data_IF_898146376658
#
_entry.id   IF_898146376658
#
_cell.length_a   1.000
_cell.length_b   1.000
_cell.length_c   1.000
_cell.angle_alpha   90.00
_cell.angle_beta   90.00
_cell.angle_gamma   90.00
#
_symmetry.space_group_name_H-M   'P 1'
#
loop_
_entity.id
_entity.type
_entity.pdbx_description
1 polymer ?
#
# COMPACT_ATOMS: atom_id res chain seq x y z
N UNK A 1 -16.06 -31.96 -5.64
CA UNK A 1 -16.03 -30.72 -5.92
C UNK A 1 -14.40 -30.39 -5.50
N UNK A 2 -14.60 -29.08 -6.87
CA UNK A 2 -12.59 -28.86 -6.51
C UNK A 2 -13.02 -28.53 -5.46
N UNK A 3 -11.58 -28.57 -4.80
CA UNK A 3 -11.09 -28.00 -3.11
C UNK A 3 -11.01 -26.15 -3.51
N UNK A 4 -11.84 -25.58 -3.73
CA UNK A 4 -12.04 -23.83 -3.44
C UNK A 4 -11.38 -23.31 -2.71
N UNK A 5 -9.62 -23.29 -3.15
CA UNK A 5 -8.55 -22.83 -2.23
C UNK A 5 -8.78 -21.65 -3.09
N UNK A 6 -7.91 -20.59 -2.34
CA UNK A 6 -8.36 -19.03 -2.38
C UNK A 6 -6.95 -18.96 -2.65
N UNK A 7 -6.07 -18.24 -3.64
CA UNK A 7 -4.52 -17.94 -3.72
C UNK A 7 -4.17 -15.99 -3.18
N UNK A 8 -3.63 -15.51 -2.56
CA UNK A 8 -3.00 -14.09 -1.76
C UNK A 8 -2.04 -14.10 -2.88
N UNK A 9 -1.16 -13.80 -3.15
CA UNK A 9 -0.28 -12.81 -3.52
C UNK A 9 0.25 -11.86 -3.33
N UNK A 10 1.65 -11.45 -2.70
CA UNK A 10 1.90 -10.46 -1.90
C UNK A 10 1.23 -10.47 -0.07
N UNK A 11 1.02 -11.96 0.21
CA UNK A 11 1.07 -11.81 1.45
C UNK A 11 1.70 -11.56 2.76
N UNK A 12 3.48 -11.74 1.71
CA UNK A 12 4.56 -11.77 2.97
C UNK A 12 4.75 -9.97 2.81
N UNK A 13 3.80 -9.18 2.15
CA UNK A 13 3.93 -7.72 2.53
C UNK A 13 2.89 -7.12 3.44
N UNK A 14 2.48 -5.71 3.59
CA UNK A 14 1.61 -5.07 4.46
C UNK A 14 0.29 -5.08 4.18
N UNK A 15 -0.28 -4.88 3.24
CA UNK A 15 -1.70 -5.00 3.22
C UNK A 15 -1.98 -6.68 3.35
N UNK A 16 -1.31 -7.31 1.89
CA UNK A 16 -1.60 -9.04 1.96
C UNK A 16 -1.44 -9.95 2.87
N UNK A 17 -0.96 -9.51 4.18
CA UNK A 17 -0.77 -10.04 4.89
C UNK A 17 -2.11 -10.17 6.02
N UNK A 18 -2.72 -9.09 5.61
CA UNK A 18 -4.03 -8.61 6.36
C UNK A 18 -5.23 -9.27 6.12
N UNK A 19 -4.88 -9.24 4.49
CA UNK A 19 -6.30 -10.04 3.90
C UNK A 19 -5.86 -11.36 4.24
N UNK A 20 -4.63 -12.28 3.67
CA UNK A 20 -4.56 -13.45 4.25
C UNK A 20 -4.97 -13.74 5.65
N UNK A 21 -4.31 -13.54 6.68
CA UNK A 21 -4.90 -13.12 7.86
C UNK A 21 -6.44 -13.31 8.18
N UNK A 22 -7.28 -12.58 7.25
CA UNK A 22 -8.79 -12.26 7.59
C UNK A 22 -9.42 -13.18 6.72
N UNK A 23 -8.78 -13.84 5.38
CA UNK A 23 -9.44 -15.10 4.48
C UNK A 23 -9.14 -16.34 6.05
N UNK A 24 -8.11 -16.47 6.10
CA UNK A 24 -7.85 -17.64 7.27
C UNK A 24 -8.92 -17.73 8.39
N UNK A 25 -9.00 -16.35 9.11
CA UNK A 25 -10.08 -16.23 9.86
C UNK A 25 -11.43 -16.88 9.35
N UNK A 26 -11.73 -16.18 8.22
CA UNK A 26 -13.20 -16.96 8.05
C UNK A 26 -13.29 -18.07 7.80
N UNK A 27 -11.83 -19.02 7.85
CA UNK A 27 -12.32 -20.41 7.51
C UNK A 27 -12.00 -20.74 5.89
N UNK A 28 -11.20 -19.76 5.07
CA UNK A 28 -10.82 -19.93 3.75
C UNK A 28 -9.63 -21.02 3.63
N UNK A 29 -9.54 -21.76 2.82
CA UNK A 29 -8.10 -22.23 2.07
C UNK A 29 -7.91 -21.93 1.60
N UNK A 30 -6.24 -21.26 1.98
CA UNK A 30 -5.34 -20.25 1.93
C UNK A 30 -4.24 -20.22 1.29
N UNK A 31 -3.88 -20.09 -0.02
CA UNK A 31 -2.71 -20.69 -0.51
C UNK A 31 -1.76 -19.33 -0.69
N UNK A 32 -0.71 -19.07 -0.67
CA UNK A 32 0.40 -17.88 -0.47
C UNK A 32 1.32 -17.86 -1.66
N UNK A 33 1.03 -16.81 -2.49
CA UNK A 33 2.32 -17.08 -3.84
C UNK A 33 3.60 -16.14 -2.97
N UNK A 34 5.08 -16.56 -2.55
CA UNK A 34 6.15 -15.89 -2.04
C UNK A 34 7.30 -16.27 -2.72
N UNK A 35 7.92 -15.55 -3.44
CA UNK A 35 9.68 -15.68 -3.95
C UNK A 35 10.36 -16.22 -2.83
N UNK A 36 11.45 -17.04 -3.22
CA UNK A 36 12.31 -17.66 -2.92
C UNK A 36 12.92 -16.69 -1.65
N UNK A 37 13.21 -15.68 -2.27
CA UNK A 37 13.88 -14.20 -1.42
C UNK A 37 12.89 -13.97 -0.42
N UNK A 38 11.64 -13.73 -0.68
CA UNK A 38 10.62 -12.94 0.36
C UNK A 38 11.10 -12.83 2.21
N UNK A 39 10.96 -12.24 2.54
CA UNK A 39 10.82 -12.15 3.92
C UNK A 39 9.21 -12.84 4.44
N UNK A 40 9.31 -13.85 5.46
CA UNK A 40 8.45 -14.68 5.84
C UNK A 40 7.28 -14.33 6.83
N UNK A 41 8.32 -12.99 7.74
CA UNK A 41 7.83 -13.15 9.33
C UNK A 41 6.56 -12.90 9.74
N UNK A 42 5.59 -11.98 8.40
CA UNK A 42 4.47 -11.43 8.51
C UNK A 42 3.53 -12.77 8.11
N UNK A 43 3.79 -14.04 7.71
CA UNK A 43 3.52 -15.52 7.31
C UNK A 43 3.31 -16.95 8.40
N UNK A 44 4.49 -16.70 9.36
CA UNK A 44 4.90 -17.86 9.28
C UNK A 44 3.85 -18.37 10.43
N UNK A 45 3.61 -17.99 11.18
CA UNK A 45 1.89 -17.98 11.75
C UNK A 45 0.74 -18.78 11.02
N UNK A 46 0.81 -18.18 10.20
CA UNK A 46 -0.58 -19.20 9.74
C UNK A 46 -0.70 -20.27 9.03
N UNK A 47 0.07 -21.44 9.38
CA UNK A 47 -0.24 -22.46 8.80
C UNK A 47 -0.51 -22.60 7.61
N UNK A 48 -0.68 -22.13 6.60
CA UNK A 48 -1.13 -22.53 5.14
C UNK A 48 -0.17 -22.83 3.92
N UNK A 49 -0.82 -23.02 2.96
CA UNK A 49 0.58 -23.86 2.17
C UNK A 49 0.95 -22.67 1.41
N UNK A 50 2.64 -22.50 1.10
CA UNK A 50 2.55 -21.46 0.64
C UNK A 50 3.67 -22.12 -0.92
N UNK A 51 3.77 -21.33 -1.55
CA UNK A 51 3.82 -21.69 -3.30
C UNK A 51 5.10 -20.61 -3.06
N UNK A 52 6.34 -21.22 -3.71
CA UNK A 52 7.63 -20.83 -4.22
C UNK A 52 7.14 -20.30 -5.45
N UNK A 53 7.11 -18.88 -6.17
CA UNK A 53 6.86 -18.43 -7.49
C UNK A 53 7.44 -17.00 -7.70
N UNK A 54 7.45 -16.42 -9.00
CA UNK A 54 7.27 -14.94 -9.25
C UNK A 54 6.42 -14.59 -10.49
N UNK A 55 5.63 -13.39 -10.39
CA UNK A 55 4.76 -12.86 -10.95
C UNK A 55 4.80 -12.85 -12.34
N UNK A 56 6.81 -12.76 -12.22
CA UNK A 56 7.34 -12.48 -14.00
C UNK A 56 7.39 -13.90 -14.67
N UNK A 57 7.03 -14.64 -14.44
CA UNK A 57 7.10 -16.20 -14.68
C UNK A 57 5.92 -16.62 -14.61
N UNK A 58 5.40 -16.57 -15.97
CA UNK A 58 3.81 -16.88 -16.48
C UNK A 58 3.40 -18.64 -16.37
N UNK A 59 4.91 -19.40 -16.28
CA UNK A 59 4.39 -20.77 -15.87
C UNK A 59 4.96 -21.23 -14.32
N UNK A 60 5.07 -20.42 -13.80
CA UNK A 60 5.09 -20.10 -12.12
C UNK A 60 3.31 -19.55 -11.93
N UNK A 61 2.45 -18.76 -12.58
CA UNK A 61 1.70 -18.48 -11.74
C UNK A 61 0.66 -19.62 -12.62
N UNK A 62 0.57 -20.16 -13.82
CA UNK A 62 -0.07 -21.68 -14.28
C UNK A 62 -0.20 -22.09 -12.70
N UNK A 63 1.29 -22.83 -12.74
CA UNK A 63 0.97 -24.09 -11.28
C UNK A 63 0.08 -23.96 -9.86
N UNK A 64 0.43 -22.07 -9.31
CA UNK A 64 -0.12 -21.46 -8.69
C UNK A 64 -1.39 -21.43 -8.54
N UNK A 65 -2.01 -20.87 -9.77
CA UNK A 65 -3.33 -20.97 -10.03
C UNK A 65 -4.36 -22.05 -9.49
N UNK A 66 -3.63 -23.54 -10.03
CA UNK A 66 -4.83 -24.62 -10.23
C UNK A 66 -5.31 -24.55 -9.29
N UNK A 67 -6.33 -24.91 -9.25
CA UNK A 67 -7.31 -25.27 -8.15
C UNK A 67 -8.02 -24.25 -7.41
N UNK A 68 -7.88 -23.17 -7.98
CA UNK A 68 -8.02 -21.64 -6.98
C UNK A 68 -9.54 -21.34 -7.51
N UNK A 69 -10.24 -21.18 -6.64
CA UNK A 69 -11.61 -20.43 -7.11
C UNK A 69 -11.19 -18.93 -7.19
N UNK A 70 -10.22 -18.56 -6.34
CA UNK A 70 -10.54 -17.21 -5.98
C UNK A 70 -9.31 -16.98 -6.11
N UNK A 71 -8.92 -15.54 -6.56
CA UNK A 71 -7.63 -15.11 -6.09
C UNK A 71 -7.59 -13.35 -5.75
N UNK A 72 -6.85 -13.23 -4.94
CA UNK A 72 -6.16 -11.64 -4.24
C UNK A 72 -5.22 -11.35 -4.73
N UNK A 73 -5.21 -11.04 -5.70
CA UNK A 73 -3.96 -10.23 -6.18
C UNK A 73 -3.42 -8.54 -5.57
N UNK A 74 -2.52 -8.87 -4.59
CA UNK A 74 -1.87 -7.91 -3.60
C UNK A 74 -0.16 -7.53 -3.86
N UNK A 75 0.32 -8.52 -4.51
CA UNK A 75 1.43 -8.13 -5.05
C UNK A 75 1.24 -6.74 -5.89
N UNK A 76 2.42 -6.01 -5.07
CA UNK A 76 3.24 -4.60 -6.17
C UNK A 76 4.59 -4.62 -5.89
N UNK A 77 5.04 -4.03 -6.80
CA UNK A 77 6.53 -3.04 -6.56
C UNK A 77 5.99 -1.92 -6.10
N UNK A 78 6.02 -1.03 -4.90
CA UNK A 78 5.81 0.44 -4.37
C UNK A 78 6.93 1.05 -4.00
N UNK A 79 8.23 0.75 -4.74
CA UNK A 79 9.37 1.51 -4.55
C UNK A 79 9.36 2.84 -5.13
N UNK A 80 9.00 4.01 -4.29
CA UNK A 80 9.46 5.34 -4.91
C UNK A 80 10.96 6.14 -5.70
N UNK A 81 11.83 4.79 -5.41
CA UNK A 81 13.27 5.26 -6.05
C UNK A 81 13.80 3.40 -6.78
N UNK A 82 14.55 3.60 -7.77
CA UNK A 82 15.22 2.50 -8.34
C UNK A 82 15.70 2.63 -8.55
N UNK A 83 17.18 2.10 -9.29
CA UNK A 83 18.13 1.97 -10.05
C UNK A 83 17.85 1.44 -11.41
N UNK A 84 17.01 0.55 -11.59
CA UNK A 84 16.31 -0.23 -13.05
C UNK A 84 14.94 0.67 -12.53
N UNK A 85 13.92 1.23 -13.63
CA UNK A 85 12.91 1.51 -13.34
C UNK A 85 12.15 0.65 -13.98
N UNK A 86 12.75 -0.42 -15.44
CA UNK A 86 11.75 -1.36 -15.96
C UNK A 86 11.37 -2.56 -14.99
N UNK A 87 12.10 -3.14 -13.66
CA UNK A 87 11.56 -4.06 -12.85
C UNK A 87 10.75 -3.21 -11.85
N UNK A 88 10.10 -2.51 -11.89
CA UNK A 88 8.63 -1.95 -11.42
C UNK A 88 7.68 -2.14 -12.33
N UNK A 89 7.77 -1.53 -13.83
CA UNK A 89 7.12 -2.18 -15.10
C UNK A 89 6.61 -3.40 -15.17
N UNK A 90 7.83 -4.60 -14.70
CA UNK A 90 7.87 -5.96 -15.11
C UNK A 90 7.29 -6.22 -14.15
N UNK A 91 7.68 -5.85 -13.04
CA UNK A 91 6.45 -6.92 -11.63
C UNK A 91 5.06 -6.36 -11.67
N UNK A 92 4.87 -5.05 -11.57
CA UNK A 92 3.36 -3.88 -11.96
C UNK A 92 2.44 -4.71 -13.40
N UNK A 93 2.91 -4.29 -14.19
CA UNK A 93 2.52 -4.81 -14.99
C UNK A 93 2.38 -5.61 -15.78
N UNK A 94 3.53 -6.51 -15.71
CA UNK A 94 3.80 -7.57 -16.52
C UNK A 94 3.34 -8.67 -15.91
N UNK A 95 3.40 -9.05 -14.42
CA UNK A 95 3.39 -9.90 -13.44
C UNK A 95 1.83 -9.52 -13.15
N UNK A 96 0.66 -8.33 -13.28
CA UNK A 96 -0.52 -8.33 -13.24
C UNK A 96 -0.88 -9.18 -14.28
N UNK A 97 -0.46 -9.15 -15.99
CA UNK A 97 -0.94 -9.68 -17.18
C UNK A 97 -0.91 -10.88 -17.17
N UNK A 98 0.55 -11.53 -16.40
CA UNK A 98 1.14 -12.77 -16.47
C UNK A 98 -0.41 -13.91 -15.44
N UNK A 99 -0.05 -13.19 -14.05
CA UNK A 99 -1.44 -13.84 -13.30
C UNK A 99 -2.73 -13.93 -13.75
N UNK A 100 -3.57 -13.15 -14.41
CA UNK A 100 -4.75 -12.89 -14.97
C UNK A 100 -5.25 -13.92 -16.22
N UNK A 101 -4.00 -13.89 -16.83
CA UNK A 101 -4.06 -14.79 -18.19
C UNK A 101 -3.85 -16.32 -17.66
N UNK A 102 -2.78 -16.39 -16.73
CA UNK A 102 -2.87 -17.94 -15.68
C UNK A 102 -4.59 -17.77 -15.21
N UNK A 103 -5.20 -16.98 -14.42
CA UNK A 103 -6.39 -17.04 -14.01
C UNK A 103 -7.50 -17.02 -15.14
N UNK A 104 -7.67 -16.98 -15.97
CA UNK A 104 -7.88 -17.25 -17.52
C UNK A 104 -7.96 -18.45 -18.07
N UNK A 105 -6.68 -18.88 -18.18
CA UNK A 105 -6.80 -20.55 -18.27
C UNK A 105 -7.28 -21.37 -17.03
N UNK A 106 -6.70 -20.89 -15.47
CA UNK A 106 -7.70 -22.08 -14.71
C UNK A 106 -8.88 -21.80 -14.87
N UNK A 107 -9.54 -21.16 -15.44
CA UNK A 107 -11.35 -20.94 -15.09
C UNK A 107 -11.71 -20.00 -13.38
N UNK A 108 -10.02 -19.32 -13.00
CA UNK A 108 -10.88 -18.76 -11.85
C UNK A 108 -12.26 -18.07 -11.43
N UNK A 109 -13.16 -17.99 -10.81
CA UNK A 109 -14.51 -17.18 -10.34
C UNK A 109 -14.68 -16.03 -10.03
N UNK A 110 -13.25 -15.63 -9.34
CA UNK A 110 -13.41 -14.17 -8.65
C UNK A 110 -12.13 -13.78 -8.71
N UNK A 111 -11.67 -12.47 -8.83
CA UNK A 111 -10.25 -12.24 -9.02
C UNK A 111 -10.56 -10.48 -8.23
N UNK A 112 -9.82 -9.97 -7.02
CA UNK A 112 -9.51 -8.82 -6.10
C UNK A 112 -8.14 -8.54 -6.60
N UNK A 113 -8.42 -7.14 -7.58
CA UNK A 113 -7.45 -6.90 -7.85
C UNK A 113 -6.78 -5.72 -6.92
N UNK A 114 -6.32 -5.69 -6.33
CA UNK A 114 -5.40 -4.38 -5.16
C UNK A 114 -4.97 -3.53 -6.38
N UNK A 115 -5.49 -2.18 -7.12
CA UNK A 115 -4.78 -0.66 -7.36
C UNK A 115 -4.31 -0.16 -6.37
N UNK A 116 -4.25 1.19 -6.40
CA UNK A 116 -3.84 2.24 -5.44
C UNK A 116 -4.94 3.56 -5.86
N UNK A 117 -4.92 4.15 -4.40
CA UNK A 117 -5.60 5.47 -5.01
C UNK A 117 -4.34 6.58 -5.56
N UNK A 118 -3.21 5.94 -5.76
CA UNK A 118 -2.31 6.83 -6.63
C UNK A 118 -2.60 6.86 -8.35
N UNK A 119 -3.94 6.16 -8.64
CA UNK A 119 -4.55 5.86 -10.22
C UNK A 119 -5.70 6.40 -9.76
N UNK A 120 -6.31 7.47 -9.15
CA UNK A 120 -7.62 7.87 -8.97
C UNK A 120 -7.04 9.59 -9.31
N UNK A 121 -7.82 10.48 -10.08
CA UNK A 121 -7.52 11.52 -10.50
C UNK A 121 -7.47 12.37 -9.64
N UNK A 122 -6.77 13.54 -9.23
CA UNK A 122 -6.71 14.48 -8.72
C UNK A 122 -7.83 15.51 -8.87
N UNK A 123 -8.43 16.44 -7.81
CA UNK A 123 -9.33 17.10 -8.38
C UNK A 123 -8.86 18.89 -7.63
N UNK A 124 -9.14 20.00 -8.34
CA UNK A 124 -8.28 20.78 -8.20
C UNK A 124 -9.37 22.04 -7.62
N UNK A 125 -10.64 21.65 -7.17
CA UNK A 125 -12.00 22.58 -6.82
C UNK A 125 -12.16 22.44 -5.71
N UNK A 126 -11.34 21.64 -4.78
CA UNK A 126 -11.17 21.60 -2.86
C UNK A 126 -12.00 20.71 -3.14
N UNK A 127 -12.92 19.91 -3.78
CA UNK A 127 -14.08 18.46 -3.59
C UNK A 127 -12.86 17.31 -4.07
N UNK A 128 -12.71 16.19 -2.32
CA UNK A 128 -11.92 14.57 -2.43
C UNK A 128 -12.40 14.20 -3.85
N UNK A 129 -11.33 13.74 -4.33
CA UNK A 129 -11.38 12.79 -5.34
C UNK A 129 -12.31 11.72 -5.78
N UNK A 130 -13.11 10.87 -6.51
CA UNK A 130 -13.46 9.43 -6.23
C UNK A 130 -13.00 8.73 -7.86
N UNK A 131 -13.85 7.89 -7.83
CA UNK A 131 -13.42 6.57 -8.91
C UNK A 131 -14.35 7.18 -10.40
N UNK A 132 -15.08 8.16 -10.51
CA UNK A 132 -15.12 8.37 -11.22
C UNK A 132 -14.06 10.14 -11.70
N UNK A 133 -13.47 10.57 -11.13
CA UNK A 133 -12.74 11.69 -11.17
C UNK A 133 -11.64 11.36 -12.45
N UNK A 134 -11.44 11.84 -13.29
CA UNK A 134 -10.69 11.80 -14.45
C UNK A 134 -9.36 11.95 -14.27
N UNK A 135 -8.70 11.08 -15.20
CA UNK A 135 -7.17 10.25 -14.95
C UNK A 135 -6.56 10.18 -16.80
N UNK A 136 -5.46 10.58 -16.90
CA UNK A 136 -4.11 9.73 -17.70
C UNK A 136 -3.24 9.47 -17.22
N UNK A 137 -2.46 8.84 -18.06
CA UNK A 137 -0.86 8.28 -18.05
C UNK A 137 0.13 9.29 -17.85
N UNK A 138 -0.58 10.91 -18.62
CA UNK A 138 0.74 12.07 -18.54
C UNK A 138 0.08 12.33 -16.51
N UNK A 139 -1.11 12.26 -15.71
CA UNK A 139 -1.19 12.77 -14.14
C UNK A 139 -0.67 11.92 -13.43
N UNK A 140 0.14 10.77 -13.84
CA UNK A 140 1.11 9.94 -13.33
C UNK A 140 2.64 10.59 -12.69
N UNK A 141 2.70 10.69 -11.83
CA UNK A 141 3.81 11.34 -11.03
C UNK A 141 4.79 9.94 -10.77
N UNK A 142 6.04 9.94 -11.31
CA UNK A 142 6.69 8.72 -10.73
C UNK A 142 6.29 7.75 -11.65
N UNK A 143 7.21 6.56 -11.60
CA UNK A 143 7.17 5.14 -11.65
C UNK A 143 6.36 4.35 -11.25
N UNK A 144 6.17 4.68 -10.12
CA UNK A 144 5.22 3.56 -9.13
C UNK A 144 3.70 4.07 -9.77
N UNK A 145 3.28 5.20 -9.53
CA UNK A 145 2.00 5.46 -10.40
C UNK A 145 1.67 5.48 -11.34
N UNK A 146 2.61 5.49 -12.21
CA UNK A 146 2.64 5.10 -13.69
C UNK A 146 2.81 3.74 -14.28
N UNK A 147 3.29 2.84 -13.26
CA UNK A 147 3.10 1.29 -13.44
C UNK A 147 1.80 0.70 -12.80
N UNK A 148 1.30 1.44 -12.13
CA UNK A 148 -0.12 1.09 -10.97
C UNK A 148 -0.90 1.20 -11.77
N UNK A 149 -1.28 2.37 -12.48
CA UNK A 149 -2.28 2.95 -13.95
C UNK A 149 -1.79 2.16 -14.94
N UNK A 150 -1.22 1.56 -15.56
CA UNK A 150 -0.66 0.61 -16.30
C UNK A 150 -1.42 -0.15 -16.27
N UNK A 151 -1.20 -1.12 -15.05
CA UNK A 151 -1.90 -2.45 -14.77
C UNK A 151 -3.24 -2.49 -13.93
N UNK A 152 -3.68 -1.12 -13.53
CA UNK A 152 -4.95 -1.34 -13.79
C UNK A 152 -5.93 -0.90 -14.62
N UNK A 153 -5.02 -0.52 -15.88
CA UNK A 153 -5.75 -0.94 -17.04
C UNK A 153 -5.77 -2.18 -17.67
N UNK A 154 -4.66 -3.12 -17.38
CA UNK A 154 -4.60 -4.14 -17.76
C UNK A 154 -5.65 -5.24 -16.78
N UNK A 155 -5.81 -4.71 -15.73
CA UNK A 155 -7.09 -5.47 -14.94
C UNK A 155 -8.53 -4.70 -15.70
N UNK A 156 -8.63 -3.90 -16.01
CA UNK A 156 -9.91 -3.51 -16.50
C UNK A 156 -10.13 -4.51 -18.45
N UNK A 157 -8.84 -4.42 -18.90
CA UNK A 157 -8.92 -5.29 -20.31
C UNK A 157 -9.32 -6.76 -20.21
N UNK A 158 -9.22 -7.29 -18.32
CA UNK A 158 -9.07 -8.49 -18.67
C UNK A 158 -10.63 -8.80 -18.30
N UNK A 159 -11.35 -8.07 -16.91
CA UNK A 159 -12.63 -7.86 -16.82
C UNK A 159 -13.38 -8.06 -18.32
N UNK A 160 -13.09 -6.70 -18.72
CA UNK A 160 -14.12 -6.90 -20.15
C UNK A 160 -14.18 -7.87 -20.79
N UNK A 161 -13.19 -8.72 -21.00
CA UNK A 161 -12.98 -9.78 -21.58
C UNK A 161 -13.40 -11.27 -21.03
N UNK A 162 -13.72 -11.08 -19.88
CA UNK A 162 -15.37 -12.05 -19.40
C UNK A 162 -14.55 -12.46 -17.76
N UNK A 163 -13.08 -12.20 -17.33
CA UNK A 163 -12.57 -12.25 -16.36
C UNK A 163 -13.10 -11.52 -15.02
N UNK A 164 -13.78 -12.50 -13.81
CA UNK A 164 -14.56 -11.77 -13.14
C UNK A 164 -13.50 -10.92 -12.00
N UNK A 165 -13.11 -9.89 -12.34
CA UNK A 165 -12.04 -8.91 -11.89
C UNK A 165 -12.90 -7.98 -11.14
N UNK A 166 -12.57 -7.74 -9.70
CA UNK A 166 -12.95 -6.27 -8.82
C UNK A 166 -11.52 -5.59 -9.00
N UNK A 167 -11.82 -3.81 -8.98
CA UNK A 167 -10.80 -3.89 -8.20
C UNK A 167 -10.92 -2.59 -7.40
N UNK A 168 -10.25 -3.07 -6.18
CA UNK A 168 -10.04 -1.69 -5.24
C UNK A 168 -8.30 -0.87 -5.10
N UNK A 169 -9.19 0.32 -4.45
CA UNK A 169 -7.89 1.27 -4.66
C UNK A 169 -7.34 1.96 -2.74
N UNK A 170 -6.98 1.04 -2.30
CA UNK A 170 -6.20 1.42 -1.02
C UNK A 170 -5.75 2.60 -1.38
N UNK A 171 -6.17 3.25 0.14
CA UNK A 171 -5.32 4.86 -0.15
C UNK A 171 -3.93 4.66 0.69
N UNK A 172 -4.23 5.61 1.78
CA UNK A 172 -3.28 5.28 2.95
C UNK A 172 -3.23 4.77 3.83
N UNK A 173 -2.67 3.10 4.06
CA UNK A 173 -3.19 2.35 4.94
C UNK A 173 -2.00 2.75 6.20
N UNK A 174 -2.12 2.35 7.05
CA UNK A 174 -1.62 2.48 8.41
C UNK A 174 -2.30 1.12 9.46
N UNK A 175 -1.40 0.85 10.41
CA UNK A 175 -1.40 -0.71 11.23
C UNK A 175 -0.24 -0.49 11.59
N UNK A 176 -0.40 -2.02 12.15
CA UNK A 176 0.62 -3.09 12.61
C UNK A 176 1.25 -4.12 11.13
N UNK A 177 2.18 -4.80 11.45
CA UNK A 177 2.74 -5.39 10.40
C UNK A 177 3.15 -4.65 9.20
N UNK A 178 3.31 -3.24 8.99
CA UNK A 178 4.15 -2.78 8.18
C UNK A 178 6.08 -2.70 8.21
N UNK A 179 6.17 -3.99 8.05
CA UNK A 179 7.66 -4.90 8.20
C UNK A 179 8.95 -3.36 7.42
N UNK A 180 8.30 -4.06 6.61
CA UNK A 180 9.22 -2.63 5.49
C UNK A 180 8.27 -1.10 5.35
N UNK A 181 8.35 -0.10 5.94
CA UNK A 181 7.87 0.39 6.20
C UNK A 181 7.80 0.99 4.81
N UNK A 182 6.11 1.45 4.38
CA UNK A 182 5.51 2.05 3.73
C UNK A 182 6.06 3.27 3.63
N UNK A 183 5.61 4.31 2.93
CA UNK A 183 6.13 5.92 2.80
C UNK A 183 5.55 6.39 3.80
N UNK A 184 4.34 5.99 4.49
CA UNK A 184 3.60 6.45 5.54
C UNK A 184 4.05 6.27 7.04
N UNK A 185 4.62 5.11 6.95
CA UNK A 185 4.62 4.08 7.56
C UNK A 185 6.04 4.76 8.22
N UNK A 186 6.72 4.90 7.21
CA UNK A 186 8.46 5.74 7.44
C UNK A 186 7.90 7.26 8.21
N UNK A 187 6.90 8.19 8.15
CA UNK A 187 6.71 8.84 8.44
C UNK A 187 6.32 8.58 10.47
N UNK A 188 5.71 8.06 10.75
CA UNK A 188 4.78 7.28 11.45
C UNK A 188 6.74 7.29 12.11
N UNK A 189 7.70 5.98 11.48
CA UNK A 189 8.75 6.03 12.42
C UNK A 189 9.48 6.93 12.97
N UNK A 190 9.87 7.98 11.70
CA UNK A 190 11.24 8.98 11.71
C UNK A 190 10.08 10.23 12.77
N UNK A 191 9.16 10.07 13.26
CA UNK A 191 8.15 11.28 13.92
C UNK A 191 8.88 10.18 15.22
N UNK A 192 8.58 8.95 15.52
CA UNK A 192 8.93 8.03 17.03
C UNK A 192 10.17 8.16 17.30
N UNK A 193 11.04 8.38 16.25
CA UNK A 193 12.37 8.52 16.30
C UNK A 193 13.18 10.00 16.43
N UNK A 194 12.15 11.06 16.57
CA UNK A 194 12.24 12.38 16.49
C UNK A 194 13.17 13.39 15.47
N UNK A 195 13.02 12.33 14.22
CA UNK A 195 14.06 12.82 12.95
C UNK A 195 13.24 13.89 12.34
N UNK A 196 11.97 14.18 12.07
CA UNK A 196 11.03 15.65 12.09
C UNK A 196 10.99 16.71 12.57
N UNK A 197 12.10 17.11 12.19
CA UNK A 197 12.37 18.86 12.64
C UNK A 197 11.47 19.52 11.64
N UNK A 198 10.79 19.52 10.96
CA UNK A 198 9.51 20.16 9.89
C UNK A 198 8.83 19.18 9.28
N UNK A 199 7.82 20.00 8.54
CA UNK A 199 6.79 19.72 7.46
C UNK A 199 6.26 20.37 6.47
N UNK A 200 5.83 19.86 5.69
CA UNK A 200 4.91 20.57 4.33
C UNK A 200 3.60 20.46 4.12
N UNK A 201 3.01 21.72 3.94
CA UNK A 201 1.87 21.49 4.21
C UNK A 201 1.23 20.43 3.25
N UNK A 202 0.57 19.35 3.44
CA UNK A 202 -0.05 18.35 2.32
C UNK A 202 -1.00 17.43 3.54
N UNK A 203 -2.07 17.01 2.49
CA UNK A 203 -2.77 16.23 3.52
C UNK A 203 -2.69 14.49 2.38
N UNK A 204 -3.47 13.60 3.17
CA UNK A 204 -3.28 12.30 2.75
C UNK A 204 -5.14 11.72 3.18
N UNK A 205 -5.41 10.80 2.45
CA UNK A 205 -6.46 10.08 3.21
C UNK A 205 -6.25 8.76 4.04
N UNK A 206 -6.23 8.37 5.20
CA UNK A 206 -5.68 7.21 6.10
C UNK A 206 -6.91 6.40 5.68
N UNK A 207 -6.20 5.17 6.37
CA UNK A 207 -6.92 3.97 6.36
C UNK A 207 -6.36 3.35 7.60
N UNK A 208 -6.84 1.90 8.27
CA UNK A 208 -6.17 1.15 8.68
C UNK A 208 -6.09 -0.13 7.85
N UNK A 209 -5.19 -0.78 7.76
CA UNK A 209 -4.96 -1.73 7.18
C UNK A 209 -5.61 -2.85 7.21
N UNK A 210 -6.42 -3.06 8.88
CA UNK A 210 -7.74 -4.02 9.01
C UNK A 210 -8.60 -4.04 8.48
N UNK A 211 -9.13 -2.45 8.11
CA UNK A 211 -10.07 -2.22 7.42
C UNK A 211 -9.96 -2.09 5.80
N UNK A 212 -8.82 -2.05 5.03
CA UNK A 212 -8.28 -2.11 3.57
C UNK A 212 -8.56 -4.05 3.80
N UNK A 213 -7.79 -4.92 4.37
CA UNK A 213 -7.99 -6.28 4.47
C UNK A 213 -9.50 -6.38 4.44
N UNK A 214 -10.55 -5.90 5.18
CA UNK A 214 -12.07 -6.19 5.29
C UNK A 214 -12.51 -5.63 4.15
N UNK A 215 -12.27 -4.35 3.66
CA UNK A 215 -12.73 -3.96 1.77
C UNK A 215 -12.50 -4.91 0.85
N UNK A 216 -11.27 -5.31 1.05
CA UNK A 216 -11.17 -6.60 0.18
C UNK A 216 -11.97 -7.91 -0.30
N UNK A 217 -12.12 -8.14 1.14
CA UNK A 217 -13.33 -9.04 1.29
C UNK A 217 -14.31 -8.38 0.86
N UNK A 218 -15.30 -7.54 1.61
CA UNK A 218 -16.37 -7.29 0.68
C UNK A 218 -15.97 -6.78 -0.64
N UNK A 219 -15.25 -6.27 -0.98
CA UNK A 219 -15.37 -6.44 -2.47
C UNK A 219 -15.50 -7.59 -3.36
N UNK A 220 -14.78 -9.10 -2.99
CA UNK A 220 -15.05 -10.24 -3.35
C UNK A 220 -16.24 -10.55 -3.11
N UNK A 221 -17.16 -10.32 -2.25
CA UNK A 221 -18.39 -10.77 -2.05
C UNK A 221 -19.30 -9.74 -2.21
N UNK A 222 -19.64 -8.42 -2.88
CA UNK A 222 -20.28 -7.73 -3.01
C UNK A 222 -20.12 -7.10 -4.27
N UNK A 223 -19.00 -6.57 -4.56
CA UNK A 223 -18.37 -6.10 -5.46
C UNK A 223 -18.63 -6.18 -7.16
N UNK A 224 -18.87 -5.34 -7.74
CA UNK A 224 -19.25 -5.47 -8.98
C UNK A 224 -18.47 -5.44 -9.83
N UNK A 225 -17.75 -7.16 -10.94
CA UNK A 225 -16.92 -7.00 -11.81
C UNK A 225 -16.69 -5.58 -12.77
N UNK A 226 -15.79 -4.96 -12.97
CA UNK A 226 -15.20 -4.42 -13.64
C UNK A 226 -15.19 -3.16 -13.38
N UNK A 227 -15.49 -3.11 -12.30
CA UNK A 227 -15.70 -1.67 -11.37
C UNK A 227 -14.48 -1.69 -10.15
N UNK A 228 -14.04 -0.30 -9.92
CA UNK A 228 -13.29 -0.21 -8.62
C UNK A 228 -13.59 0.94 -7.46
N UNK A 229 -13.38 0.36 -6.41
CA UNK A 229 -13.61 0.69 -5.41
C UNK A 229 -12.47 1.31 -4.42
N UNK A 230 -12.78 2.93 -3.86
CA UNK A 230 -11.24 3.28 -3.04
C UNK A 230 -11.94 2.78 -1.48
N UNK A 231 -10.92 1.82 -1.03
CA UNK A 231 -10.47 1.49 0.32
C UNK A 231 -10.14 3.00 0.81
N UNK A 232 -10.83 3.71 1.15
CA UNK A 232 -10.53 4.91 2.66
C UNK A 232 -11.05 5.19 3.58
N UNK A 233 -10.24 5.90 4.12
CA UNK A 233 -10.81 6.31 5.53
C UNK A 233 -11.17 7.36 5.91
N UNK A 234 -10.22 8.27 6.38
CA UNK A 234 -10.47 9.90 6.87
C UNK A 234 -9.32 10.82 5.92
N UNK A 235 -9.58 11.78 5.63
CA UNK A 235 -8.85 13.26 4.80
C UNK A 235 -8.14 14.03 6.12
N UNK A 236 -7.05 13.62 6.09
CA UNK A 236 -6.62 14.42 7.11
C UNK A 236 -5.02 14.98 6.52
N UNK A 237 -4.79 16.62 7.55
CA UNK A 237 -3.63 17.36 6.75
C UNK A 237 -2.48 16.57 7.44
N UNK A 238 -1.33 16.87 6.90
CA UNK A 238 0.42 16.35 7.48
C UNK A 238 0.48 16.64 9.03
N UNK A 239 -0.14 17.89 9.19
CA UNK A 239 -0.46 18.76 10.31
C UNK A 239 -0.83 17.92 11.47
N UNK A 240 -2.07 17.83 11.43
CA UNK A 240 -3.33 16.68 11.95
C UNK A 240 -2.69 15.23 12.30
N UNK A 241 -1.90 14.40 11.43
CA UNK A 241 -1.45 13.31 11.30
C UNK A 241 -0.07 13.52 12.85
N UNK A 242 0.42 14.53 12.58
CA UNK A 242 1.72 14.77 13.19
C UNK A 242 1.20 15.55 14.56
N UNK A 243 -0.15 15.72 15.03
CA UNK A 243 -0.85 16.09 16.22
C UNK A 243 -1.13 14.89 17.12
N UNK A 244 -2.22 14.17 15.63
CA UNK A 244 -2.46 13.10 16.72
C UNK A 244 -1.31 11.56 17.24
N UNK A 245 0.01 12.13 16.07
CA UNK A 245 1.10 11.30 16.82
C UNK A 245 1.29 11.92 17.76
N UNK A 246 1.29 13.37 17.77
CA UNK A 246 2.30 13.97 19.37
C UNK A 246 1.47 13.24 20.63
N UNK A 247 -0.03 13.44 20.71
CA UNK A 247 -0.78 13.16 21.00
C UNK A 247 -0.72 11.77 21.93
N UNK A 248 -0.05 10.57 20.61
CA UNK A 248 -0.13 9.20 21.40
C UNK A 248 1.22 8.43 21.84
N UNK A 249 2.29 9.52 20.94
CA UNK A 249 4.02 9.11 21.80
C UNK A 249 4.53 10.14 22.89
N UNK A 250 3.22 11.01 22.98
CA UNK A 250 3.65 12.05 24.18
C UNK A 250 4.74 13.11 24.16
N UNK A 251 4.96 13.45 22.75
CA UNK A 251 5.77 14.17 21.56
C UNK A 251 5.65 15.57 21.41
N UNK A 252 6.66 16.53 20.91
CA UNK A 252 6.19 17.68 20.66
C UNK A 252 6.04 17.77 19.32
N UNK A 253 5.34 18.70 18.56
CA UNK A 253 4.87 18.76 16.92
C UNK A 253 6.29 19.53 16.67
N UNK A 254 6.49 18.94 15.48
CA UNK A 254 7.36 20.04 14.67
C UNK A 254 6.64 21.02 14.32
N UNK A 255 7.29 22.28 14.65
CA UNK A 255 6.76 23.65 14.70
C UNK A 255 6.99 24.60 13.57
N UNK A 256 7.93 23.86 12.14
CA UNK A 256 8.36 24.49 11.71
C UNK A 256 7.69 23.95 9.92
N UNK A 257 7.14 25.05 9.43
CA UNK A 257 5.98 24.54 8.16
C UNK A 257 7.38 24.77 6.90
N UNK A 258 7.45 24.02 6.37
CA UNK A 258 8.53 24.21 5.18
C UNK A 258 7.94 25.26 4.32
N UNK A 259 8.09 26.07 3.50
CA UNK A 259 7.26 25.83 1.54
C UNK A 259 7.72 25.00 1.05
N UNK A 260 7.08 24.40 0.12
CA UNK A 260 6.98 23.59 -0.70
C UNK A 260 8.39 23.67 -1.60
N UNK A 261 8.82 25.23 -2.47
CA UNK A 261 10.05 24.85 -3.15
C UNK A 261 11.25 24.82 -1.95
N UNK A 262 11.26 24.98 -0.83
CA UNK A 262 12.92 24.23 0.04
C UNK A 262 12.56 22.76 0.23
N UNK A 263 11.39 22.36 0.12
CA UNK A 263 11.40 20.80 0.14
C UNK A 263 11.88 20.31 -1.52
N UNK A 264 11.31 21.02 -2.35
CA UNK A 264 11.84 20.79 -3.63
C UNK A 264 13.28 20.46 -3.64
N UNK A 265 13.86 21.57 -3.48
CA UNK A 265 15.32 21.72 -3.47
C UNK A 265 15.95 21.09 -2.90
N UNK A 266 15.59 20.33 -1.46
CA UNK A 266 16.75 19.60 -0.54
C UNK A 266 16.27 18.25 -1.30
N UNK A 267 14.73 17.81 -1.65
CA UNK A 267 14.91 16.75 -2.93
C UNK A 267 16.00 16.58 -3.84
N UNK A 268 15.91 17.31 -4.59
CA UNK A 268 16.94 17.69 -5.70
C UNK A 268 18.58 17.49 -5.58
N UNK A 269 18.86 17.82 -4.10
CA UNK A 269 19.80 18.23 -3.81
C UNK A 269 20.24 16.62 -3.47
N UNK A 270 19.56 16.21 -2.40
CA UNK A 270 19.59 14.49 -2.11
C UNK A 270 19.63 14.04 -3.29
N UNK A 271 18.30 13.66 -3.82
CA UNK A 271 18.43 13.08 -5.48
C UNK A 271 19.45 13.12 -6.06
N UNK A 272 20.04 14.00 -6.48
CA UNK A 272 21.64 13.69 -7.30
C UNK A 272 22.68 13.37 -6.03
N UNK A 273 22.84 13.80 -4.64
CA UNK A 273 23.71 13.57 -4.14
C UNK A 273 23.68 11.91 -3.82
N UNK A 274 22.70 11.39 -3.45
CA UNK A 274 22.85 10.04 -2.71
C UNK A 274 22.41 9.26 -3.87
N UNK A 275 20.94 9.49 -4.66
CA UNK A 275 20.66 8.74 -5.71
C UNK A 275 21.62 8.69 -7.23
N UNK A 276 21.73 9.53 -7.51
CA UNK A 276 23.48 9.63 -8.72
C UNK A 276 24.36 9.32 -8.65
N UNK A 277 24.89 9.99 -7.60
CA UNK A 277 26.53 9.97 -7.45
C UNK A 277 26.66 8.76 -6.33
N UNK A 278 25.81 8.00 -5.33
CA UNK A 278 26.32 7.50 -4.41
C UNK A 278 25.36 6.51 -4.82
N UNK A 279 24.43 6.07 -5.68
CA UNK A 279 23.66 5.12 -6.02
C UNK A 279 22.96 4.69 -5.38
N UNK A 280 22.31 5.26 -3.95
CA UNK A 280 21.61 4.85 -2.67
C UNK A 280 20.02 5.06 -2.73
N UNK A 281 19.31 4.38 -1.78
CA UNK A 281 17.71 5.48 -2.21
C UNK A 281 17.78 6.91 -1.34
N UNK A 282 17.55 7.83 -1.88
CA UNK A 282 17.61 9.56 -1.28
C UNK A 282 16.70 9.25 -0.25
N UNK A 283 16.87 10.10 1.13
CA UNK A 283 16.44 9.72 1.94
C UNK A 283 15.17 10.46 1.69
N UNK A 284 15.06 11.92 0.91
CA UNK A 284 14.02 12.64 0.61
C UNK A 284 13.66 12.48 -1.10
N UNK A 285 13.01 11.11 -1.20
CA UNK A 285 12.42 10.90 -2.86
C UNK A 285 12.05 11.86 -3.41
N UNK A 286 12.32 12.64 -4.66
CA UNK A 286 11.81 13.47 -5.45
C UNK A 286 10.33 12.96 -5.57
N UNK A 287 9.65 12.06 -5.62
CA UNK A 287 8.49 11.73 -6.45
C UNK A 287 7.60 12.38 -5.13
N UNK A 288 7.96 11.61 -3.77
CA UNK A 288 7.30 12.05 -2.43
C UNK A 288 7.21 13.61 -2.64
N UNK A 289 8.45 14.21 -2.67
CA UNK A 289 8.09 15.84 -2.48
C UNK A 289 7.05 16.09 -3.62
N UNK A 290 7.42 15.65 -5.01
CA UNK A 290 6.37 16.15 -6.03
C UNK A 290 4.80 16.31 -5.63
N UNK A 291 4.53 14.74 -5.17
CA UNK A 291 2.99 14.51 -4.80
C UNK A 291 2.37 14.98 -3.63
N UNK A 292 3.47 15.66 -2.36
CA UNK A 292 3.26 16.63 -1.39
C UNK A 292 2.99 18.16 -2.15
N UNK A 293 2.94 18.38 -3.14
CA UNK A 293 2.46 20.07 -3.20
C UNK A 293 0.86 19.74 -3.72
N UNK A 294 0.01 18.52 -3.42
CA UNK A 294 -1.22 18.40 -3.68
C UNK A 294 -1.91 17.71 -2.16
N UNK A 295 -2.86 17.61 -2.10
CA UNK A 295 -3.69 17.12 -0.50
C UNK A 295 -4.19 16.17 -1.17
N UNK A 296 -3.97 14.73 -1.23
CA UNK A 296 -4.35 13.39 -1.71
C UNK A 296 -5.73 13.10 -1.04
N UNK A 297 -6.71 14.27 -0.98
CA UNK A 297 -8.46 13.53 -0.76
C UNK A 297 -9.32 12.88 -1.63
N UNK A 298 -9.60 11.64 -1.23
CA UNK A 298 -10.74 11.05 -1.83
C UNK A 298 -12.14 10.88 -1.19
N UNK A 299 -12.88 10.47 -1.42
CA UNK A 299 -14.02 9.99 -1.01
C UNK A 299 -14.08 8.18 -1.44
N UNK A 300 -14.68 7.43 -0.28
CA UNK A 300 -14.95 6.23 -0.14
C UNK A 300 -16.10 5.70 -0.32
N UNK A 301 -17.40 6.72 -0.35
CA UNK A 301 -18.37 7.16 -0.68
C UNK A 301 -19.28 5.77 -1.29
N UNK A 302 -18.29 5.73 -2.67
CA UNK A 302 -18.71 4.61 -3.45
C UNK A 302 -18.83 2.78 -3.03
N UNK A 303 -17.28 2.76 -2.13
CA UNK A 303 -17.67 1.55 -1.40
C UNK A 303 -18.22 1.62 -0.09
N UNK A 304 -18.89 2.67 0.59
CA UNK A 304 -19.46 2.47 1.53
C UNK A 304 -20.93 2.04 1.11
N UNK A 305 -21.55 2.66 0.40
CA UNK A 305 -22.91 2.31 -0.40
C UNK A 305 -23.35 0.92 -1.29
N UNK A 306 -21.84 0.51 -2.17
CA UNK A 306 -22.26 -0.70 -2.71
C UNK A 306 -21.80 -1.59 -1.91
N UNK A 307 -20.66 -1.67 -1.57
CA UNK A 307 -19.97 -2.84 -0.41
C UNK A 307 -20.64 -3.29 1.04
N UNK A 308 -20.57 -1.61 1.54
CA UNK A 308 -21.12 -1.58 3.04
C UNK A 308 -19.85 -1.17 3.93
N UNK A 309 -18.52 -0.76 2.75
CA UNK A 309 -17.69 -0.21 3.78
C UNK A 309 -17.31 0.19 4.71
N UNK A 310 -17.02 -0.50 5.78
CA UNK A 310 -17.09 0.46 7.35
C UNK A 310 -15.86 1.01 7.96
N UNK A 311 -15.03 1.74 7.50
CA UNK A 311 -13.67 1.52 8.06
C UNK A 311 -13.75 2.57 9.67
N UNK A 312 -12.99 1.71 10.51
CA UNK A 312 -12.67 2.22 12.03
C UNK A 312 -12.14 3.79 11.95
N UNK A 313 -12.54 4.94 13.22
CA UNK A 313 -11.52 6.04 12.99
C UNK A 313 -10.47 5.79 12.77
N UNK A 314 -9.39 6.59 12.14
CA UNK A 314 -8.39 6.61 11.70
C UNK A 314 -7.28 6.75 12.93
N UNK A 315 -7.25 7.22 14.34
CA UNK A 315 -6.96 7.58 15.34
C UNK A 315 -6.61 5.84 15.85
N UNK A 316 -7.25 5.09 16.04
CA UNK A 316 -7.04 3.99 16.20
C UNK A 316 -6.26 2.76 15.98
N UNK A 317 -6.07 3.02 14.16
CA UNK A 317 -4.96 2.87 13.42
C UNK A 317 -4.36 2.95 13.99
N UNK A 318 -3.84 4.61 13.52
CA UNK A 318 -2.21 4.92 14.45
C UNK A 318 -1.75 4.61 15.53
N UNK A 319 -2.47 4.89 16.79
CA UNK A 319 -2.59 3.91 17.80
C UNK A 319 -1.82 3.00 17.58
N UNK A 320 -2.30 1.60 17.12
CA UNK A 320 -1.48 0.35 16.54
C UNK A 320 -0.25 0.25 16.17
N UNK A 321 -0.79 1.29 14.62
CA UNK A 321 0.70 1.68 13.90
C UNK A 321 2.09 1.86 14.93
N UNK A 322 1.23 2.93 15.90
CA UNK A 322 3.03 3.72 16.71
C UNK A 322 2.77 2.21 18.02
N UNK A 323 2.78 1.51 18.32
CA UNK A 323 2.53 0.79 19.10
C UNK A 323 3.48 -0.61 18.82
N UNK A 324 2.94 -0.74 16.94
CA UNK A 324 3.66 -1.93 16.36
C UNK A 324 5.28 -1.00 16.37
N UNK A 325 5.63 0.08 15.66
CA UNK A 325 6.97 0.49 15.45
C UNK A 325 7.41 0.77 16.59
N UNK A 326 6.90 0.89 17.66
CA UNK A 326 7.17 0.57 19.19
C UNK A 326 8.15 -0.50 20.14
N UNK A 327 7.11 -1.25 19.90
CA UNK A 327 7.34 -2.57 20.23
C UNK A 327 8.26 -4.06 19.43
N UNK A 328 7.32 -3.94 18.38
CA UNK A 328 6.83 -5.14 17.40
C UNK A 328 8.46 -5.47 15.87
N UNK A 329 7.99 -4.05 15.75
CA UNK A 329 9.15 -3.69 14.76
C UNK A 329 10.40 -4.06 14.73
N UNK A 330 11.23 -4.74 13.83
CA UNK A 330 12.88 -5.45 13.78
C UNK A 330 13.04 -4.63 12.83
N UNK A 331 14.35 -4.52 12.63
CA UNK A 331 14.83 -3.87 11.19
C UNK A 331 15.31 -4.64 10.48
N UNK A 332 15.78 -4.46 9.35
CA UNK A 332 16.71 -5.48 8.67
C UNK A 332 18.23 -5.62 8.42
N UNK A 333 18.67 -4.36 9.14
CA UNK A 333 20.09 -4.48 9.08
C UNK A 333 20.33 -3.69 10.52
N UNK A 334 21.60 -3.79 10.81
CA UNK A 334 22.21 -3.45 12.09
C UNK A 334 22.08 -2.14 12.31
N UNK A 335 22.34 -1.16 11.15
CA UNK A 335 22.12 -0.21 10.91
C UNK A 335 21.27 0.55 11.45
N UNK A 336 19.54 -0.04 11.44
CA UNK A 336 18.39 0.85 12.14
C UNK A 336 18.06 0.15 13.06
N UNK A 337 19.34 -0.11 13.88
CA UNK A 337 18.52 -0.51 15.65
C UNK A 337 18.41 1.24 16.23
N UNK A 338 17.52 0.85 16.86
CA UNK A 338 16.72 1.99 17.68
C UNK A 338 17.30 2.64 19.23
N UNK A 339 17.73 3.43 18.93
CA UNK A 339 18.53 4.08 20.45
C UNK A 339 17.26 4.81 20.83
N UNK A 340 16.23 3.76 21.63
CA UNK A 340 15.60 4.28 22.79
C UNK A 340 16.28 5.74 23.65
N UNK A 341 16.27 6.66 23.26
CA UNK A 341 16.53 7.59 24.47
C UNK A 341 15.71 8.06 25.45
N UNK A 342 15.96 7.29 26.76
CA UNK A 342 14.99 7.25 28.17
C UNK A 342 13.91 8.64 27.93
N UNK A 343 12.38 8.46 27.96
CA UNK A 343 11.55 9.70 28.04
C UNK A 343 12.32 10.63 29.29
N UNK A 344 13.12 11.72 29.31
CA UNK A 344 13.88 12.55 30.19
C UNK A 344 13.04 12.88 31.20
N UNK A 345 13.24 12.52 32.42
CA UNK A 345 12.39 13.02 33.58
C UNK A 345 12.59 14.23 34.21
N UNK A 346 11.44 14.33 33.61
CA UNK A 346 10.85 15.92 34.18
C UNK A 346 11.60 16.48 35.66
N UNK A 347 12.61 16.55 35.99
CA UNK A 347 13.00 17.11 37.52
C UNK A 347 11.62 18.42 37.15
N UNK A 348 11.43 17.74 38.90
CA UNK A 348 10.40 19.36 39.11
C UNK A 348 11.53 20.30 39.46
#
# INVERSE_FOLDING_TARGET
>A
MAEDITLVTGATGFIGSHVARRLLRRGDRVRILARSTSRKSNIEAFGCEVVVGDLKDLNSMLRCVQGCGRVYHVAADYRLWTKNPQEIYDSNVGGTRNLLSACCEAGVGKVIYTSSVGTIGMRHDGVPADEASPVGLDDMIGHYKRSKFMAEQVAFEFANSGLPVVIVNPTTPIGSADIKPTPTGKIIQDFIRGRLPAYVDTGLNLVGVEDVAEGHILAEEKGRVGERYILGGENWSLKEILEALAETCNRRVPRVRLPWAVAWIAGCVDNFITGTVLRREPNIPLEGVRMSRHKMYVSSEKARRELGFNPQPVKESLREAVDYFLHAWQPDSAGDRVIFLPAGTVRN
#
